data_IF_262401759337
#
_entry.id   IF_262401759337
#
_cell.length_a   1.000
_cell.length_b   1.000
_cell.length_c   1.000
_cell.angle_alpha   90.00
_cell.angle_beta   90.00
_cell.angle_gamma   90.00
#
_symmetry.space_group_name_H-M   'P 1'
#
loop_
_entity.id
_entity.type
_entity.pdbx_description
1 polymer ?
#
# COMPACT_ATOMS: atom_id res chain seq x y z
N UNK A 1 -12.70 -0.03 41.15
CA UNK A 1 -12.05 -0.89 41.21
C UNK A 1 -12.11 -1.84 39.57
N UNK A 2 -13.02 -2.95 39.43
CA UNK A 2 -12.96 -3.18 38.07
C UNK A 2 -13.22 -2.38 36.49
N UNK A 3 -13.71 -1.21 37.00
CA UNK A 3 -13.46 -0.14 35.96
C UNK A 3 -12.29 0.60 35.28
N UNK A 4 -11.18 0.71 36.22
CA UNK A 4 -10.37 1.41 36.82
C UNK A 4 -9.06 0.42 36.07
N UNK A 5 -9.23 -1.11 36.19
CA UNK A 5 -8.47 -2.02 35.72
C UNK A 5 -8.89 -2.36 34.07
N UNK A 6 -10.16 -2.11 33.53
CA UNK A 6 -10.61 -2.09 32.39
C UNK A 6 -9.38 -1.27 31.44
N UNK A 7 -9.73 0.05 31.61
CA UNK A 7 -8.98 1.09 31.90
C UNK A 7 -7.65 1.02 31.24
N UNK A 8 -6.55 0.45 32.73
CA UNK A 8 -5.31 0.35 31.93
C UNK A 8 -5.36 -1.13 31.51
N UNK A 9 -6.05 -2.10 30.97
CA UNK A 9 -5.74 -2.66 30.04
C UNK A 9 -6.05 -2.36 28.78
N UNK A 10 -7.02 -1.62 28.47
CA UNK A 10 -7.29 -0.67 27.10
C UNK A 10 -6.30 0.28 26.73
N UNK A 11 -5.48 1.04 27.69
CA UNK A 11 -4.34 1.66 27.98
C UNK A 11 -3.17 1.26 26.98
N UNK A 12 -2.80 -0.02 27.38
CA UNK A 12 -1.95 -1.23 27.51
C UNK A 12 -2.14 -1.57 25.74
N UNK A 13 -2.92 -2.21 25.54
CA UNK A 13 -3.67 -2.54 24.34
C UNK A 13 -3.26 -1.25 23.13
N UNK A 14 -3.74 -0.37 23.43
CA UNK A 14 -3.47 0.95 22.83
C UNK A 14 -2.65 1.45 22.51
N UNK A 15 -1.30 1.44 23.21
CA UNK A 15 0.09 1.53 23.11
C UNK A 15 0.91 0.33 22.84
N UNK A 16 0.44 -0.84 22.69
CA UNK A 16 0.77 -2.16 21.96
C UNK A 16 0.34 -1.75 20.08
N UNK A 17 -0.65 -1.39 20.16
CA UNK A 17 -0.93 -1.39 18.82
C UNK A 17 -0.30 -0.46 18.06
N UNK A 18 -0.68 0.99 18.68
CA UNK A 18 0.38 2.06 18.32
C UNK A 18 1.69 1.60 18.24
N UNK A 19 2.66 1.22 19.04
CA UNK A 19 4.10 0.66 18.53
C UNK A 19 4.24 -0.40 17.47
N UNK A 20 3.31 -1.29 16.85
CA UNK A 20 3.40 -2.22 15.89
C UNK A 20 3.08 -1.52 14.87
N UNK A 21 1.82 -0.15 14.73
CA UNK A 21 1.80 0.73 13.32
C UNK A 21 2.83 1.44 13.66
N UNK A 22 3.33 1.82 14.35
CA UNK A 22 4.66 2.78 14.26
C UNK A 22 5.86 2.37 13.85
N UNK A 23 6.13 0.95 13.94
CA UNK A 23 7.46 0.29 13.84
C UNK A 23 7.15 -0.39 12.01
N UNK A 24 6.42 -0.61 11.63
CA UNK A 24 5.50 -0.73 10.64
C UNK A 24 5.83 -0.21 9.03
N UNK A 25 5.24 1.02 9.54
CA UNK A 25 5.75 2.34 8.60
C UNK A 25 7.19 2.91 8.84
N UNK A 26 7.65 2.03 9.96
CA UNK A 26 9.36 2.54 9.78
C UNK A 26 9.91 1.80 8.78
N UNK A 27 9.36 0.51 8.55
CA UNK A 27 9.86 -0.43 7.70
C UNK A 27 9.19 -0.68 6.22
N UNK A 28 8.46 -0.05 6.27
CA UNK A 28 7.67 0.77 4.96
C UNK A 28 8.54 1.20 4.22
N UNK A 29 8.76 2.68 4.92
CA UNK A 29 10.58 3.72 4.57
C UNK A 29 11.43 3.03 3.99
N UNK A 30 12.01 2.20 4.88
CA UNK A 30 13.42 1.68 5.01
C UNK A 30 13.35 0.87 3.37
N UNK A 31 12.41 -0.19 3.61
CA UNK A 31 12.46 -1.15 2.39
C UNK A 31 11.73 -1.07 1.53
N UNK A 32 11.06 0.22 0.89
CA UNK A 32 10.59 0.95 -0.16
C UNK A 32 11.32 0.64 -1.43
N UNK A 33 12.78 1.25 -1.39
CA UNK A 33 13.12 1.10 -2.57
C UNK A 33 14.11 -0.47 -3.17
N UNK A 34 14.07 -1.01 -1.86
CA UNK A 34 14.80 -2.38 -1.84
C UNK A 34 13.35 -3.23 -2.48
N UNK A 35 12.61 -3.20 -2.10
CA UNK A 35 11.37 -4.01 -2.48
C UNK A 35 10.80 -3.42 -4.10
N UNK A 36 10.95 -2.34 -4.49
CA UNK A 36 10.46 -1.85 -5.73
C UNK A 36 11.78 -2.34 -6.40
N UNK A 37 13.00 -2.14 -6.20
CA UNK A 37 14.65 -2.95 -7.11
C UNK A 37 13.95 -4.62 -7.28
N UNK A 38 13.40 -4.74 -6.37
CA UNK A 38 12.79 -6.76 -5.83
C UNK A 38 11.72 -6.90 -7.36
N UNK A 39 10.87 -6.12 -7.40
CA UNK A 39 9.93 -5.87 -8.21
C UNK A 39 9.93 -5.75 -9.90
N UNK A 40 11.06 -4.96 -9.89
CA UNK A 40 11.88 -4.39 -11.23
C UNK A 40 12.56 -6.03 -11.61
N UNK A 41 12.91 -6.63 -10.78
CA UNK A 41 13.87 -7.45 -11.16
C UNK A 41 13.28 -8.80 -11.47
N UNK A 42 11.94 -8.90 -10.87
CA UNK A 42 11.06 -9.88 -11.07
C UNK A 42 10.39 -9.89 -12.69
N UNK A 43 10.15 -8.54 -12.87
CA UNK A 43 10.03 -8.10 -13.79
C UNK A 43 10.58 -8.51 -15.34
N UNK A 44 11.93 -7.97 -15.15
CA UNK A 44 12.94 -8.00 -16.40
C UNK A 44 12.85 -9.85 -16.93
N UNK A 45 12.36 -10.60 -15.47
CA UNK A 45 12.73 -11.88 -15.48
C UNK A 45 11.40 -12.90 -15.75
N UNK A 46 10.29 -11.85 -16.13
CA UNK A 46 9.04 -12.25 -16.50
C UNK A 46 8.50 -13.47 -15.24
N UNK A 47 8.66 -12.84 -14.12
CA UNK A 47 8.62 -13.76 -13.10
C UNK A 47 7.41 -13.78 -12.67
N UNK A 48 5.86 -13.86 -12.75
CA UNK A 48 4.62 -13.77 -13.11
C UNK A 48 4.51 -13.54 -11.02
N UNK A 49 4.80 -14.63 -10.62
CA UNK A 49 4.88 -15.30 -9.05
C UNK A 49 5.68 -14.31 -8.18
N UNK A 50 6.54 -14.24 -8.81
CA UNK A 50 7.80 -12.90 -8.28
C UNK A 50 6.76 -11.32 -8.31
N UNK A 51 6.06 -11.24 -9.59
CA UNK A 51 5.72 -9.90 -9.56
C UNK A 51 4.24 -9.66 -8.57
N UNK A 52 3.32 -10.89 -8.68
CA UNK A 52 2.26 -11.08 -7.75
C UNK A 52 2.82 -10.30 -6.23
N UNK A 53 3.32 -11.39 -5.68
CA UNK A 53 4.18 -10.77 -4.33
C UNK A 53 4.72 -10.13 -3.95
N UNK A 54 5.37 -9.60 -4.53
CA UNK A 54 5.88 -8.21 -5.02
C UNK A 54 5.17 -7.01 -5.20
N UNK A 55 4.56 -7.01 -5.95
CA UNK A 55 3.57 -5.92 -6.54
C UNK A 55 2.81 -6.44 -5.38
N UNK A 56 2.06 -6.87 -4.66
CA UNK A 56 1.34 -6.78 -3.82
C UNK A 56 1.71 -6.32 -2.11
N UNK A 57 2.66 -6.55 -1.92
CA UNK A 57 3.59 -5.66 -1.04
C UNK A 57 4.07 -4.18 -0.79
N UNK A 58 4.18 -4.04 -2.32
CA UNK A 58 4.22 -2.67 -2.84
C UNK A 58 3.48 -2.08 -2.28
N UNK A 59 2.32 -2.59 -3.33
CA UNK A 59 0.64 -1.56 -3.08
C UNK A 59 0.27 -1.41 -1.93
N UNK A 60 0.84 -2.31 -0.61
CA UNK A 60 0.62 -2.03 0.66
C UNK A 60 1.31 -0.93 1.53
N UNK A 61 2.01 -0.71 0.52
CA UNK A 61 3.35 0.29 1.19
C UNK A 61 2.96 1.87 0.96
N UNK A 62 2.67 2.57 2.18
CA UNK A 62 1.99 3.72 2.85
C UNK A 62 3.26 4.83 1.60
N UNK A 63 4.06 5.22 1.05
CA UNK A 63 5.18 5.47 0.48
C UNK A 63 5.27 5.44 -0.94
N UNK A 64 4.77 4.37 -1.40
CA UNK A 64 4.67 3.89 -3.01
C UNK A 64 4.42 5.18 -3.50
N UNK A 65 5.03 5.56 -4.68
CA UNK A 65 4.52 7.19 -5.01
C UNK A 65 3.69 6.66 -6.31
N UNK A 66 3.23 7.40 -6.96
CA UNK A 66 2.12 7.58 -7.67
C UNK A 66 2.93 6.61 -9.14
N UNK A 67 3.55 6.98 -9.57
CA UNK A 67 4.25 7.05 -10.77
C UNK A 67 5.14 5.11 -10.63
N UNK A 68 5.43 4.71 -9.25
CA UNK A 68 5.50 3.42 -9.45
C UNK A 68 4.06 2.74 -9.46
N UNK A 69 2.92 3.25 -8.81
CA UNK A 69 2.13 2.39 -8.51
C UNK A 69 1.32 2.64 -10.57
N UNK A 70 1.75 3.52 -10.96
CA UNK A 70 1.19 3.44 -12.42
C UNK A 70 1.56 2.66 -13.11
N UNK A 71 3.39 1.79 -12.76
CA UNK A 71 4.26 1.10 -13.46
C UNK A 71 3.45 0.08 -13.07
N UNK A 72 3.46 -0.28 -12.02
CA UNK A 72 2.89 -1.78 -11.20
C UNK A 72 1.49 -2.09 -11.98
N UNK A 73 0.50 -1.12 -12.66
CA UNK A 73 -0.50 -1.04 -12.96
C UNK A 73 -0.55 -1.25 -14.88
N UNK A 74 0.51 -1.04 -15.18
CA UNK A 74 1.31 -0.91 -16.84
C UNK A 74 1.28 -2.56 -16.45
N UNK A 75 2.29 -3.19 -16.33
CA UNK A 75 2.67 -4.12 -15.98
C UNK A 75 1.85 -5.05 -15.48
N UNK A 76 0.51 -5.55 -14.88
CA UNK A 76 -0.16 -5.97 -14.17
C UNK A 76 -0.99 -6.34 -15.43
N UNK A 77 -1.96 -5.19 -16.45
CA UNK A 77 -3.07 -4.70 -17.42
C UNK A 77 -1.87 -5.40 -18.34
N UNK A 78 -1.16 -5.53 -18.22
CA UNK A 78 -0.38 -6.00 -20.07
C UNK A 78 -0.27 -7.45 -19.67
N UNK A 79 -0.37 -8.27 -18.76
CA UNK A 79 -0.18 -9.74 -18.40
C UNK A 79 -1.82 -10.88 -17.78
N UNK A 80 -2.09 -9.84 -17.12
CA UNK A 80 -3.42 -10.25 -16.47
C UNK A 80 -4.29 -11.30 -17.37
N UNK A 81 -4.18 -10.81 -18.96
CA UNK A 81 -5.02 -11.66 -19.61
C UNK A 81 -4.62 -13.13 -20.13
N UNK A 82 -3.46 -13.24 -20.03
CA UNK A 82 -2.43 -14.50 -19.75
C UNK A 82 -2.35 -15.20 -18.68
N UNK A 83 -2.22 -14.13 -17.69
CA UNK A 83 -1.98 -14.59 -16.13
C UNK A 83 -3.22 -14.31 -14.85
N UNK A 84 -3.91 -15.17 -14.91
CA UNK A 84 -5.09 -14.86 -14.09
C UNK A 84 -4.80 -14.58 -12.40
N UNK A 85 -3.46 -14.93 -12.23
CA UNK A 85 -3.37 -14.59 -10.86
C UNK A 85 -2.45 -13.03 -10.47
N UNK A 86 -2.30 -12.39 -11.85
CA UNK A 86 -2.55 -11.12 -11.48
C UNK A 86 -3.40 -10.32 -11.21
N UNK A 87 -4.90 -10.87 -11.42
CA UNK A 87 -6.12 -10.47 -10.99
C UNK A 87 -6.41 -9.77 -9.90
N UNK A 88 -5.95 -9.91 -8.51
CA UNK A 88 -5.85 -9.88 -7.13
C UNK A 88 -5.27 -8.77 -7.50
N UNK A 89 -3.80 -8.41 -7.78
CA UNK A 89 -2.95 -7.45 -7.83
C UNK A 89 -3.41 -6.22 -8.29
N UNK A 90 -4.02 -6.29 -9.80
CA UNK A 90 -4.82 -5.60 -10.66
C UNK A 90 -5.58 -4.72 -10.23
N UNK A 91 -5.92 -5.07 -9.19
CA UNK A 91 -7.84 -5.18 -8.30
C UNK A 91 -7.00 -4.23 -7.24
N UNK A 92 -6.22 -4.65 -6.32
CA UNK A 92 -5.72 -3.52 -5.21
C UNK A 92 -5.36 -2.55 -5.97
N UNK A 93 -4.56 -2.36 -7.11
CA UNK A 93 -3.62 -1.29 -7.80
C UNK A 93 -4.23 -0.65 -7.98
N UNK A 94 -5.27 -0.80 -8.87
CA UNK A 94 -6.60 -0.05 -9.10
C UNK A 94 -7.63 0.81 -8.69
N UNK A 95 -7.50 0.10 -7.42
CA UNK A 95 -8.54 0.35 -6.04
C UNK A 95 -7.76 1.63 -5.15
N UNK A 96 -6.35 1.19 -4.83
CA UNK A 96 -5.56 2.03 -4.28
C UNK A 96 -5.43 3.90 -5.37
N UNK A 97 -5.16 3.37 -6.63
CA UNK A 97 -4.84 4.42 -7.73
C UNK A 97 -6.60 5.09 -7.30
N UNK A 98 -7.76 4.69 -7.40
CA UNK A 98 -9.07 5.24 -7.30
C UNK A 98 -9.00 6.07 -6.02
N UNK A 99 -8.72 5.27 -5.03
CA UNK A 99 -8.12 6.22 -3.43
C UNK A 99 -7.28 7.33 -3.53
N UNK A 100 -5.95 7.16 -4.15
CA UNK A 100 -5.41 8.54 -4.71
C UNK A 100 -6.05 9.92 -5.52
N UNK A 101 -6.51 9.51 -6.43
CA UNK A 101 -7.72 10.27 -7.64
C UNK A 101 -8.79 10.97 -6.80
N UNK A 102 -9.00 10.47 -5.68
CA UNK A 102 -10.59 11.13 -5.12
C UNK A 102 -10.16 12.48 -4.81
N UNK A 103 -11.19 13.30 -5.41
CA UNK A 103 -11.47 14.51 -5.25
C UNK A 103 -11.98 14.33 -3.56
N UNK A 104 -11.87 14.81 -2.06
CA UNK A 104 -11.80 15.18 -1.21
C UNK A 104 -13.30 16.05 -1.20
N UNK A 105 -14.24 15.71 -0.19
CA UNK A 105 -15.23 16.50 -0.72
C UNK A 105 -15.41 17.50 0.45
N UNK A 106 -14.92 18.98 0.22
CA UNK A 106 -14.43 20.27 -0.11
C UNK A 106 -15.32 20.55 1.01
N UNK A 107 -14.15 20.23 2.72
CA UNK A 107 -15.09 21.06 3.77
C UNK A 107 -15.41 22.82 3.13
N UNK A 108 -15.50 23.25 2.71
CA UNK A 108 -16.18 24.60 2.43
C UNK A 108 -14.66 25.35 2.19
N UNK A 109 -14.27 25.09 0.71
CA UNK A 109 -13.23 26.06 -0.44
C UNK A 109 -12.96 25.41 -1.58
N UNK A 110 -12.90 26.32 -2.85
CA UNK A 110 -12.14 26.03 -3.72
C UNK A 110 -10.99 26.02 -3.77
N UNK A 111 -10.58 24.06 -3.98
CA UNK A 111 -8.83 23.97 -4.43
C UNK A 111 -8.85 22.78 -4.01
N UNK A 112 -8.98 21.54 -4.33
CA UNK A 112 -8.38 20.42 -4.16
C UNK A 112 -7.30 20.36 -4.23
N UNK A 113 -6.38 20.09 -2.91
CA UNK A 113 -5.50 19.48 -2.82
C UNK A 113 -4.70 17.53 -3.10
N UNK A 114 -4.27 17.49 -4.07
CA UNK A 114 -3.80 16.06 -4.44
C UNK A 114 -3.23 15.51 -3.07
N UNK A 115 -3.48 14.58 -2.14
CA UNK A 115 -3.07 13.85 -1.05
C UNK A 115 -1.71 13.39 -1.28
N UNK A 116 -0.42 13.47 -0.66
CA UNK A 116 0.76 13.37 -0.98
C UNK A 116 0.45 12.83 0.48
N UNK A 117 1.40 10.96 1.03
CA UNK A 117 1.38 10.71 1.71
C UNK A 117 2.49 10.16 2.17
#
# INVERSE_FOLDING_TARGET
>A
MVLIYSLGIFILLSIGIYYFIWKDRLNDKKNLEKDWQLFLKYESLNDIEGIAISGDKLIWNKYLLTEQLDTIIDVVKSRVSSFPELKNLENNAFNKKLHFDRPLPSSGSSGGIKQSW
#
